data_IF_688062990462
#
_entry.id   IF_688062990462
#
_cell.length_a   1.000
_cell.length_b   1.000
_cell.length_c   1.000
_cell.angle_alpha   90.00
_cell.angle_beta   90.00
_cell.angle_gamma   90.00
#
_symmetry.space_group_name_H-M   'P 1'
#
loop_
_entity.id
_entity.type
_entity.pdbx_description
1 polymer ?
#
# COMPACT_ATOMS: atom_id res chain seq x y z
N UNK A 1 10.44 18.38 0.76
CA UNK A 1 10.28 16.53 0.55
C UNK A 1 10.30 16.27 -0.43
N UNK A 2 11.48 15.37 -0.75
CA UNK A 2 11.13 14.72 -2.50
C UNK A 2 10.29 13.55 -2.68
N UNK A 3 9.61 13.49 -3.64
CA UNK A 3 8.69 12.26 -3.64
C UNK A 3 9.66 11.61 -5.16
N UNK A 4 9.79 10.15 -4.47
CA UNK A 4 10.74 9.55 -5.70
C UNK A 4 9.76 8.21 -6.01
N UNK A 5 10.06 8.33 -7.19
CA UNK A 5 9.23 6.81 -7.86
C UNK A 5 10.10 6.20 -8.48
N UNK A 6 10.95 4.92 -7.80
CA UNK A 6 11.47 3.81 -8.23
C UNK A 6 10.30 2.75 -8.99
N UNK A 7 10.76 2.39 -9.97
CA UNK A 7 10.35 0.95 -10.81
C UNK A 7 10.93 -0.15 -11.28
N UNK A 8 10.47 -1.05 -11.39
CA UNK A 8 11.41 -2.44 -11.94
C UNK A 8 12.48 -2.15 -13.23
N UNK A 9 11.44 -0.92 -13.95
CA UNK A 9 12.83 -0.65 -15.26
C UNK A 9 13.35 0.29 -15.35
N UNK A 10 14.14 0.71 -14.12
CA UNK A 10 15.09 1.77 -13.81
C UNK A 10 16.52 0.92 -13.92
N UNK A 11 17.16 1.96 -14.53
CA UNK A 11 18.63 1.38 -14.50
C UNK A 11 19.20 1.10 -13.66
N UNK A 12 19.73 0.28 -13.44
CA UNK A 12 20.27 -0.57 -11.74
C UNK A 12 19.19 -0.83 -10.94
N UNK A 13 18.45 -1.30 -10.72
CA UNK A 13 17.12 -1.54 -10.05
C UNK A 13 17.21 -3.05 -9.57
N UNK A 14 17.02 -3.03 -8.44
CA UNK A 14 17.11 -4.56 -7.91
C UNK A 14 16.80 -5.93 -8.31
N UNK A 15 17.81 -6.68 -8.86
CA UNK A 15 17.20 -8.20 -9.02
C UNK A 15 16.68 -8.44 -7.59
N UNK A 16 15.06 -8.79 -7.54
CA UNK A 16 14.68 -9.67 -6.82
C UNK A 16 14.99 -11.40 -6.52
N UNK A 17 15.38 -12.02 -5.57
CA UNK A 17 15.83 -13.16 -5.67
C UNK A 17 15.30 -14.08 -4.76
N UNK A 18 15.41 -15.46 -4.25
CA UNK A 18 14.86 -16.13 -3.56
C UNK A 18 13.66 -16.65 -3.42
N UNK A 19 13.36 -17.56 -2.67
CA UNK A 19 11.65 -18.05 -2.67
C UNK A 19 11.12 -17.39 -1.73
N UNK A 20 11.59 -16.75 -0.62
CA UNK A 20 10.83 -16.23 1.00
C UNK A 20 9.97 -14.45 0.56
N UNK A 21 8.99 -14.20 0.16
CA UNK A 21 8.58 -13.13 0.37
C UNK A 21 9.29 -12.34 0.90
N UNK A 22 9.58 -12.30 2.17
CA UNK A 22 10.06 -11.28 3.00
C UNK A 22 11.44 -11.58 2.71
N UNK A 23 12.32 -12.27 1.95
CA UNK A 23 13.51 -11.88 1.43
C UNK A 23 13.18 -10.98 -0.28
N UNK A 24 12.66 -11.42 -1.02
CA UNK A 24 12.39 -10.12 -1.62
C UNK A 24 11.91 -8.93 -1.59
N UNK A 25 10.74 -8.51 -0.47
CA UNK A 25 10.66 -7.01 0.27
C UNK A 25 11.91 -6.48 0.94
N UNK A 26 12.46 -7.54 1.42
CA UNK A 26 13.62 -6.74 2.29
C UNK A 26 14.74 -6.44 1.23
N UNK A 27 14.71 -7.12 -0.04
CA UNK A 27 15.81 -6.82 -1.44
C UNK A 27 15.04 -4.75 -1.55
N UNK A 28 13.84 -5.55 -1.71
CA UNK A 28 13.08 -4.39 -2.78
C UNK A 28 13.41 -2.76 -2.12
N UNK A 29 12.80 -2.68 -0.56
CA UNK A 29 12.69 -1.96 0.22
C UNK A 29 13.68 -1.53 0.68
N UNK A 30 14.70 -2.27 0.91
CA UNK A 30 16.19 -1.70 0.98
C UNK A 30 17.04 -0.96 0.13
N UNK A 31 16.68 -1.47 -1.31
CA UNK A 31 17.36 -0.77 -2.68
C UNK A 31 16.62 0.73 -2.72
N UNK A 32 14.89 0.61 -2.06
CA UNK A 32 14.62 1.91 -2.28
C UNK A 32 14.71 2.67 -0.98
N UNK A 33 14.35 2.35 -0.21
CA UNK A 33 13.92 2.73 0.74
C UNK A 33 15.46 3.86 1.97
N UNK A 34 16.15 2.52 2.20
CA UNK A 34 17.33 2.85 3.02
C UNK A 34 18.82 2.80 2.20
N UNK A 35 19.03 2.36 0.70
CA UNK A 35 20.42 2.50 0.32
C UNK A 35 20.58 3.28 -1.07
N UNK A 36 19.27 3.30 -1.81
CA UNK A 36 19.06 3.98 -3.29
C UNK A 36 19.55 2.65 -3.92
N UNK A 37 19.56 2.85 -5.62
CA UNK A 37 20.34 2.57 -6.58
C UNK A 37 20.46 3.12 -7.87
N UNK A 38 21.67 2.32 -8.71
CA UNK A 38 22.43 3.31 -9.57
C UNK A 38 22.38 4.70 -9.51
N UNK A 39 21.72 5.70 -9.94
CA UNK A 39 21.86 7.18 -9.73
C UNK A 39 20.34 7.58 -8.94
N UNK A 40 19.24 6.35 -8.80
CA UNK A 40 18.33 7.15 -7.43
C UNK A 40 18.67 7.32 -6.10
N UNK A 41 18.67 8.35 -5.20
CA UNK A 41 18.56 8.22 -3.95
C UNK A 41 17.63 7.13 -3.12
N UNK A 42 18.08 7.13 -2.12
CA UNK A 42 17.12 6.34 -1.07
C UNK A 42 16.07 7.42 -0.51
N UNK A 43 14.72 7.09 0.04
CA UNK A 43 13.78 7.51 0.56
C UNK A 43 14.31 8.46 1.39
N UNK A 44 14.53 7.77 2.32
CA UNK A 44 15.55 8.04 3.55
C UNK A 44 14.87 7.40 4.96
N UNK A 45 14.55 6.16 4.97
CA UNK A 45 14.21 5.28 6.05
C UNK A 45 15.41 4.39 6.21
N UNK A 46 15.47 3.85 7.36
CA UNK A 46 16.47 3.41 8.15
C UNK A 46 16.41 1.91 8.37
N UNK A 47 16.74 0.94 8.28
CA UNK A 47 16.90 -0.45 8.98
C UNK A 47 17.18 -0.56 10.48
N UNK A 48 15.72 -0.90 10.87
CA UNK A 48 16.05 -1.25 12.02
C UNK A 48 15.83 -1.95 12.71
N UNK A 49 15.68 -3.35 12.17
CA UNK A 49 16.08 -4.55 12.70
C UNK A 49 16.01 -5.69 11.46
N UNK A 50 16.89 -6.73 11.29
CA UNK A 50 17.15 -7.84 10.89
C UNK A 50 17.45 -9.13 11.66
N UNK A 51 16.13 -10.28 11.00
CA UNK A 51 16.20 -11.15 12.53
C UNK A 51 17.76 -12.20 11.24
N UNK A 52 18.68 -12.98 12.50
CA UNK A 52 19.58 -13.94 11.42
C UNK A 52 18.97 -15.07 10.40
N UNK A 53 18.18 -15.21 11.03
CA UNK A 53 17.06 -16.40 9.91
C UNK A 53 16.58 -15.59 8.93
N UNK A 54 16.64 -14.18 8.55
CA UNK A 54 16.30 -13.67 7.35
C UNK A 54 14.69 -13.76 7.18
N UNK A 55 14.04 -13.92 7.77
CA UNK A 55 12.67 -14.37 8.29
C UNK A 55 12.11 -13.23 8.73
N UNK A 56 12.55 -11.91 8.77
CA UNK A 56 11.89 -11.16 9.44
C UNK A 56 13.20 -9.45 9.43
N UNK A 57 12.34 -8.44 9.14
CA UNK A 57 12.92 -7.06 9.29
C UNK A 57 12.19 -6.08 9.61
N UNK A 58 12.56 -4.87 9.98
CA UNK A 58 11.86 -4.18 10.20
C UNK A 58 12.50 -2.34 9.53
N UNK A 59 11.87 -1.55 9.27
CA UNK A 59 11.65 -0.48 8.41
C UNK A 59 11.36 0.95 9.42
N UNK A 60 12.28 2.22 9.46
CA UNK A 60 11.69 3.03 10.44
C UNK A 60 11.94 4.38 9.70
N UNK A 61 11.34 5.30 9.66
CA UNK A 61 10.82 6.38 9.57
C UNK A 61 10.94 7.83 10.35
N UNK A 62 11.62 6.99 12.06
CA UNK A 62 11.40 8.09 12.96
C UNK A 62 10.17 7.98 13.64
N UNK A 63 8.86 7.76 12.97
CA UNK A 63 7.25 8.07 13.56
C UNK A 63 7.34 6.89 14.13
N UNK A 64 7.38 5.94 13.61
CA UNK A 64 7.29 4.22 13.74
C UNK A 64 8.25 3.45 13.13
N UNK A 65 7.95 1.91 13.40
CA UNK A 65 8.42 1.29 12.71
C UNK A 65 7.16 0.15 11.43
N UNK A 66 7.69 -0.29 11.10
CA UNK A 66 6.96 -1.63 10.04
C UNK A 66 7.77 -2.67 10.43
N UNK A 67 7.41 -3.70 10.45
CA UNK A 67 7.77 -4.83 10.67
C UNK A 67 7.52 -6.07 9.64
N UNK A 68 7.78 -6.96 9.06
CA UNK A 68 7.67 -7.69 7.78
C UNK A 68 7.69 -9.16 8.67
N UNK A 69 7.28 -10.01 8.30
CA UNK A 69 7.68 -11.36 9.46
C UNK A 69 6.93 -12.29 8.53
N UNK A 70 7.52 -13.19 7.91
CA UNK A 70 7.59 -14.32 7.00
C UNK A 70 6.35 -15.02 7.86
N UNK A 71 5.41 -15.88 7.05
CA UNK A 71 4.24 -16.29 7.56
C UNK A 71 4.95 -18.01 7.27
N UNK A 72 3.73 -19.27 7.44
CA UNK A 72 4.03 -20.40 7.63
C UNK A 72 4.13 -20.82 6.36
N UNK A 73 3.64 -20.46 5.00
CA UNK A 73 4.05 -20.11 3.89
C UNK A 73 4.75 -19.54 3.01
N UNK A 74 5.73 -19.65 2.25
CA UNK A 74 6.67 -18.83 1.62
C UNK A 74 6.19 -17.56 0.63
N UNK A 75 4.83 -17.85 0.47
CA UNK A 75 4.31 -16.50 -0.25
C UNK A 75 3.58 -15.57 0.41
N UNK A 76 3.57 -16.06 1.93
CA UNK A 76 2.58 -15.47 2.46
C UNK A 76 4.03 -14.38 3.76
N UNK A 77 3.16 -12.99 3.98
CA UNK A 77 4.44 -12.33 5.38
C UNK A 77 3.09 -11.34 5.99
N UNK A 78 3.51 -11.31 7.44
CA UNK A 78 2.67 -10.59 8.55
C UNK A 78 3.29 -8.86 8.35
N UNK A 79 2.56 -8.64 8.47
CA UNK A 79 2.64 -6.87 8.86
C UNK A 79 2.70 -6.54 10.08
N UNK A 80 3.12 -5.67 11.25
CA UNK A 80 3.27 -5.17 11.96
C UNK A 80 3.68 -3.85 12.28
N UNK A 81 2.98 -3.13 13.13
CA UNK A 81 3.67 -1.92 13.17
C UNK A 81 3.99 -1.29 14.93
N UNK A 82 4.42 -0.84 15.19
CA UNK A 82 5.33 -0.76 16.67
C UNK A 82 5.58 0.69 16.67
N UNK A 83 5.67 1.70 18.14
CA UNK A 83 5.99 2.68 18.40
C UNK A 83 7.96 2.60 18.30
N UNK A 84 8.36 1.58 19.18
CA UNK A 84 9.36 1.57 18.98
C UNK A 84 10.21 0.13 18.85
N UNK A 85 11.51 -0.23 18.71
CA UNK A 85 11.98 -1.41 19.08
C UNK A 85 12.54 -2.12 20.15
N UNK A 86 12.94 -2.54 20.77
CA UNK A 86 13.12 -3.64 21.56
C UNK A 86 14.83 -3.43 21.38
N UNK A 87 15.60 -3.08 21.51
CA UNK A 87 17.08 -3.00 21.48
C UNK A 87 17.74 -4.60 21.72
N UNK A 88 18.58 -5.22 20.81
CA UNK A 88 19.18 -6.69 20.93
C UNK A 88 17.99 -7.18 19.88
N UNK A 89 16.86 -7.05 19.33
CA UNK A 89 15.84 -8.38 19.48
C UNK A 89 16.92 -8.68 18.00
N UNK A 90 16.90 -10.16 18.23
CA UNK A 90 17.22 -11.21 16.80
C UNK A 90 15.87 -12.41 16.21
N UNK A 91 14.93 -12.44 17.31
CA UNK A 91 13.67 -13.10 16.37
C UNK A 91 13.00 -11.94 14.83
N UNK A 92 12.89 -13.01 14.02
CA UNK A 92 12.09 -12.95 13.28
C UNK A 92 10.23 -11.37 13.17
N UNK A 93 9.98 -12.43 14.56
CA UNK A 93 8.86 -11.43 15.29
C UNK A 93 9.85 -10.45 16.40
N UNK A 94 9.44 -9.50 15.38
CA UNK A 94 10.57 -7.89 16.62
C UNK A 94 9.88 -8.38 18.00
N UNK A 95 10.69 -7.79 18.79
CA UNK A 95 10.50 -7.21 20.13
C UNK A 95 10.37 -5.64 20.33
N UNK A 96 9.32 -5.53 20.69
CA UNK A 96 8.98 -3.56 21.09
C UNK A 96 7.39 -2.83 21.26
N UNK A 97 7.50 -1.91 21.78
CA UNK A 97 6.29 -1.32 22.24
C UNK A 97 5.50 -1.06 21.36
N UNK A 98 4.26 -1.15 21.89
CA UNK A 98 2.88 -1.18 21.27
C UNK A 98 2.63 -2.12 19.94
N UNK A 99 3.36 -3.15 19.78
CA UNK A 99 2.64 -3.89 18.49
C UNK A 99 1.52 -3.86 18.17
N UNK A 100 1.42 -4.30 16.83
CA UNK A 100 -0.01 -4.05 16.38
C UNK A 100 -0.09 -4.62 14.92
N UNK A 101 -1.18 -5.32 14.48
CA UNK A 101 -1.40 -5.88 12.96
C UNK A 101 -2.46 -6.21 12.96
N UNK A 102 -3.35 -5.67 11.72
CA UNK A 102 -4.99 -5.67 12.19
C UNK A 102 -5.69 -5.16 13.55
N UNK A 103 -6.33 -6.11 13.97
CA UNK A 103 -7.27 -6.07 15.13
C UNK A 103 -6.30 -6.68 16.24
N UNK A 104 -5.25 -7.40 16.26
CA UNK A 104 -4.07 -8.22 16.67
C UNK A 104 -3.54 -6.84 17.74
N UNK A 105 -3.39 -6.76 18.51
CA UNK A 105 -2.19 -6.36 19.73
C UNK A 105 -1.15 -7.57 20.68
N UNK A 106 -0.51 -6.51 21.35
CA UNK A 106 0.30 -7.29 22.41
C UNK A 106 -0.31 -7.81 23.71
N UNK A 107 -0.25 -9.18 23.76
CA UNK A 107 -1.23 -9.62 24.75
C UNK A 107 -2.70 -10.36 24.35
N UNK A 108 -2.63 -10.08 22.63
CA UNK A 108 -3.95 -10.95 22.27
C UNK A 108 -3.42 -11.98 22.08
N UNK A 109 -4.26 -13.22 22.40
CA UNK A 109 -4.24 -14.56 21.98
C UNK A 109 -4.44 -14.50 20.47
N UNK A 110 -5.34 -14.30 19.73
CA UNK A 110 -5.94 -14.63 18.10
C UNK A 110 -4.71 -14.57 17.62
N UNK A 111 -4.77 -15.40 16.74
CA UNK A 111 -3.56 -15.85 15.80
C UNK A 111 -4.21 -15.22 13.95
N UNK A 112 -5.44 -15.18 13.97
CA UNK A 112 -5.76 -15.10 12.94
C UNK A 112 -6.64 -13.81 12.38
N UNK A 113 -6.22 -12.81 13.33
CA UNK A 113 -7.01 -11.40 12.99
C UNK A 113 -5.64 -10.44 12.91
N UNK A 114 -4.81 -10.58 12.07
CA UNK A 114 -2.95 -10.29 11.91
C UNK A 114 -3.30 -9.40 10.52
N UNK A 115 -3.14 -8.12 10.11
CA UNK A 115 -2.67 -7.50 8.49
C UNK A 115 -1.69 -9.05 8.00
N UNK A 116 -2.52 -9.58 7.03
CA UNK A 116 -1.13 -10.13 5.99
C UNK A 116 -1.43 -9.40 4.61
N UNK A 117 -0.16 -9.87 3.65
CA UNK A 117 0.09 -9.32 2.60
C UNK A 117 0.31 -10.75 2.36
N UNK A 118 -0.24 -10.39 0.79
CA UNK A 118 0.02 -11.60 -0.43
C UNK A 118 0.35 -10.82 -1.51
N UNK A 119 1.36 -10.79 -2.17
CA UNK A 119 1.35 -9.87 -3.77
C UNK A 119 1.75 -11.21 -4.52
N UNK A 120 1.13 -11.60 -5.22
CA UNK A 120 0.87 -12.29 -6.38
C UNK A 120 2.14 -12.50 -7.64
N UNK A 121 2.69 -11.98 -7.92
CA UNK A 121 3.95 -11.33 -8.10
C UNK A 121 5.43 -11.68 -7.81
N UNK A 122 5.09 -12.34 -6.14
CA UNK A 122 6.56 -12.91 -5.70
C UNK A 122 5.79 -14.01 -5.33
N UNK A 123 4.49 -14.59 -5.92
CA UNK A 123 4.59 -16.32 -5.50
C UNK A 123 5.64 -17.50 -6.50
N UNK A 124 5.83 -18.64 -6.14
CA UNK A 124 7.42 -19.19 -6.47
C UNK A 124 6.52 -20.05 -7.74
N UNK A 125 5.47 -20.37 -7.90
CA UNK A 125 4.96 -20.56 -9.39
C UNK A 125 4.64 -19.62 -10.74
N UNK A 126 4.68 -18.59 -10.03
CA UNK A 126 5.07 -16.83 -11.04
C UNK A 126 5.88 -16.45 -11.18
N UNK A 127 7.30 -17.19 -11.04
CA UNK A 127 9.15 -16.30 -10.92
C UNK A 127 8.89 -16.60 -13.15
N UNK A 128 8.23 -17.22 -13.47
CA UNK A 128 8.61 -17.44 -15.15
C UNK A 128 7.59 -16.30 -15.62
N UNK A 129 6.72 -15.53 -15.16
CA UNK A 129 6.40 -14.45 -15.25
C UNK A 129 6.57 -13.23 -14.84
N UNK A 130 7.03 -12.28 -15.96
CA UNK A 130 7.58 -11.01 -15.98
C UNK A 130 6.60 -9.92 -15.00
N UNK A 131 7.36 -10.10 -13.45
CA UNK A 131 6.94 -9.40 -12.82
C UNK A 131 7.02 -7.90 -12.41
N UNK A 132 5.96 -6.60 -12.05
CA UNK A 132 6.95 -5.41 -12.32
C UNK A 132 6.45 -5.19 -10.44
N UNK A 133 7.34 -4.68 -10.34
CA UNK A 133 7.34 -3.29 -9.03
C UNK A 133 7.43 -2.01 -9.27
N UNK A 134 6.59 -1.23 -8.43
CA UNK A 134 6.40 -0.12 -7.94
C UNK A 134 6.95 0.58 -6.68
N UNK A 135 7.67 0.92 -6.05
CA UNK A 135 7.67 1.86 -5.16
C UNK A 135 7.63 3.29 -4.85
N UNK A 136 6.86 4.08 -4.58
CA UNK A 136 7.12 5.56 -4.57
C UNK A 136 6.96 5.74 -2.90
N UNK A 137 7.77 6.91 -2.62
CA UNK A 137 7.65 6.79 -1.08
C UNK A 137 8.87 8.55 -1.09
N UNK A 138 8.66 8.89 0.30
CA UNK A 138 8.97 9.94 0.75
C UNK A 138 9.81 9.88 2.15
N UNK A 139 10.36 10.33 2.37
CA UNK A 139 11.04 10.24 4.25
C UNK A 139 10.41 9.86 5.61
N UNK A 140 8.84 9.53 5.01
CA UNK A 140 7.69 9.63 5.76
C UNK A 140 6.67 8.68 6.00
N UNK A 141 6.44 8.07 4.27
CA UNK A 141 5.67 7.47 3.81
C UNK A 141 5.79 6.52 2.65
N UNK A 142 5.81 5.10 2.45
CA UNK A 142 5.88 4.58 0.58
C UNK A 142 4.54 3.91 0.78
N UNK A 143 4.44 3.51 -0.57
CA UNK A 143 3.60 2.59 -1.34
C UNK A 143 4.58 2.01 -2.34
N UNK A 144 3.86 0.52 -2.18
CA UNK A 144 4.51 -1.05 -2.98
C UNK A 144 3.56 -0.97 -3.86
N UNK A 145 3.72 -1.17 -5.04
CA UNK A 145 2.61 -1.14 -6.01
C UNK A 145 3.40 -2.89 -6.76
N UNK A 146 2.87 -3.92 -6.71
CA UNK A 146 3.07 -5.17 -7.98
C UNK A 146 2.03 -5.82 -8.38
N UNK A 147 2.42 -6.34 -9.73
CA UNK A 147 1.57 -6.70 -10.03
C UNK A 147 2.45 -7.93 -11.18
N UNK A 148 1.83 -9.13 -11.73
CA UNK A 148 1.88 -9.93 -12.51
C UNK A 148 1.05 -10.04 -13.89
N UNK A 149 1.71 -10.21 -15.02
CA UNK A 149 1.17 -10.78 -16.44
C UNK A 149 1.11 -12.39 -15.95
N UNK A 150 -0.09 -12.77 -16.25
CA UNK A 150 -0.57 -14.50 -15.93
C UNK A 150 -1.01 -14.42 -17.22
N UNK A 151 -1.11 -13.81 -18.16
CA UNK A 151 -1.29 -14.37 -19.76
C UNK A 151 0.05 -15.17 -20.53
N UNK A 152 1.37 -15.13 -19.93
CA UNK A 152 2.36 -15.84 -20.78
C UNK A 152 2.96 -14.64 -21.80
N UNK A 153 2.75 -13.73 -22.55
CA UNK A 153 2.72 -12.66 -23.67
C UNK A 153 2.51 -11.62 -23.12
N UNK A 154 3.41 -10.92 -23.98
CA UNK A 154 3.20 -9.05 -23.89
C UNK A 154 2.01 -9.00 -25.11
N UNK A 155 1.24 -9.24 -23.86
CA UNK A 155 -0.04 -9.18 -25.17
C UNK A 155 -1.31 -8.15 -24.92
N UNK A 156 -1.33 -7.32 -25.59
CA UNK A 156 -2.49 -6.18 -25.68
C UNK A 156 -3.94 -6.31 -25.57
N UNK A 157 -3.64 -7.40 -24.80
CA UNK A 157 -5.15 -8.41 -24.63
C UNK A 157 -5.53 -7.34 -23.29
N UNK A 158 -7.23 -7.34 -23.16
CA UNK A 158 -8.23 -6.50 -22.16
C UNK A 158 -7.58 -7.21 -20.77
N UNK A 159 -7.86 -6.25 -19.88
CA UNK A 159 -7.06 -6.62 -18.56
C UNK A 159 -7.60 -7.29 -17.45
N UNK A 160 -8.04 -8.75 -17.94
CA UNK A 160 -9.29 -9.11 -17.22
C UNK A 160 -8.61 -10.43 -16.27
N UNK A 161 -7.30 -10.83 -16.02
CA UNK A 161 -6.70 -11.96 -15.15
C UNK A 161 -5.45 -10.76 -14.85
N UNK A 162 -5.59 -10.09 -13.50
CA UNK A 162 -4.24 -9.90 -13.10
C UNK A 162 -4.37 -9.84 -11.46
N UNK A 163 -3.49 -10.06 -10.89
CA UNK A 163 -2.83 -9.56 -9.29
C UNK A 163 -1.73 -8.42 -9.31
N UNK A 164 -2.66 -7.50 -9.08
CA UNK A 164 -2.07 -6.31 -8.48
C UNK A 164 -2.50 -5.70 -7.02
N UNK A 165 -1.11 -5.97 -6.60
CA UNK A 165 -1.50 -5.85 -4.80
C UNK A 165 -0.80 -5.03 -4.52
N UNK A 166 -1.28 -3.81 -3.42
CA UNK A 166 -0.95 -2.70 -2.73
C UNK A 166 -0.60 -2.12 -1.85
N UNK A 167 0.48 -2.04 -1.01
CA UNK A 167 0.80 -1.49 0.62
C UNK A 167 0.85 -1.13 1.08
N UNK A 168 1.18 0.11 2.10
CA UNK A 168 1.54 1.22 2.57
C UNK A 168 2.24 1.16 4.03
N UNK A 169 3.34 1.84 4.26
CA UNK A 169 3.44 1.91 5.40
C UNK A 169 4.02 3.50 5.84
N UNK A 170 3.62 4.14 6.90
CA UNK A 170 4.73 5.61 7.21
C UNK A 170 3.35 6.66 7.66
N UNK A 171 3.40 7.49 7.75
CA UNK A 171 2.69 8.02 8.13
C UNK A 171 1.24 9.12 7.04
N UNK A 172 -0.11 8.79 7.37
CA UNK A 172 -1.01 9.28 7.35
C UNK A 172 -1.86 10.84 7.59
N UNK A 173 -2.15 11.71 7.09
CA UNK A 173 -2.86 12.61 8.16
C UNK A 173 -4.14 12.87 9.20
N UNK A 174 -3.52 12.32 9.81
CA UNK A 174 -5.13 12.07 10.91
C UNK A 174 -5.96 13.60 11.16
N UNK A 175 -7.30 13.16 11.58
CA UNK A 175 -8.16 13.94 11.98
C UNK A 175 -8.15 15.19 12.56
N UNK A 176 -7.01 14.81 13.76
CA UNK A 176 -6.47 15.94 14.88
C UNK A 176 -5.44 16.60 14.57
N UNK A 177 -4.32 16.40 13.47
CA UNK A 177 -3.41 17.05 13.43
C UNK A 177 -2.40 16.47 13.99
N UNK A 178 -2.50 14.89 14.91
CA UNK A 178 -1.18 14.60 15.63
C UNK A 178 -0.36 14.37 14.52
N UNK A 179 0.89 14.06 15.28
CA UNK A 179 2.48 13.75 14.74
C UNK A 179 3.19 12.73 15.46
N UNK A 180 4.46 11.94 14.70
CA UNK A 180 4.60 10.93 15.02
C UNK A 180 3.65 9.30 15.14
N UNK A 181 3.98 8.55 16.59
CA UNK A 181 3.66 7.69 16.30
C UNK A 181 1.72 7.68 15.74
N UNK A 182 1.47 8.93 16.39
CA UNK A 182 -0.25 8.97 16.30
C UNK A 182 -0.50 8.90 14.76
N UNK A 183 0.44 9.49 13.90
CA UNK A 183 -0.12 9.74 13.06
C UNK A 183 0.85 8.60 11.65
N UNK A 184 1.03 7.22 12.21
CA UNK A 184 2.16 6.41 11.47
C UNK A 184 1.14 4.84 10.89
N UNK A 185 0.94 4.08 10.67
CA UNK A 185 -0.17 3.18 9.93
C UNK A 185 0.65 2.21 9.15
N UNK A 186 -0.17 1.09 9.18
CA UNK A 186 0.72 -0.10 7.76
C UNK A 186 -1.03 -0.46 6.82
N UNK A 187 -0.98 -0.07 5.61
CA UNK A 187 -2.50 0.24 4.90
C UNK A 187 -2.01 -0.89 3.69
N UNK A 188 -3.48 -1.97 3.67
CA UNK A 188 -3.62 -2.18 2.51
C UNK A 188 -3.83 -3.70 3.33
N UNK A 189 -2.92 -4.71 2.06
CA UNK A 189 -3.02 -6.58 2.63
C UNK A 189 -4.80 -6.59 2.82
N UNK A 190 -4.53 -8.19 3.26
CA UNK A 190 -6.00 -8.98 3.90
C UNK A 190 -5.88 -9.27 5.70
N UNK A 191 -7.10 -9.54 5.68
CA UNK A 191 -7.41 -9.92 7.68
C UNK A 191 -7.02 -11.83 7.20
N UNK A 192 -6.93 -12.09 6.26
CA UNK A 192 -6.38 -13.68 6.27
C UNK A 192 -5.17 -14.27 5.45
N UNK A 193 -4.45 -14.92 5.89
CA UNK A 193 -3.62 -15.49 5.30
C UNK A 193 -3.43 -16.10 3.76
N UNK A 194 -4.32 -15.63 3.04
CA UNK A 194 -4.73 -16.54 1.37
C UNK A 194 -5.71 -15.15 1.28
N UNK A 195 -5.61 -14.11 1.76
CA UNK A 195 -6.49 -12.74 0.91
C UNK A 195 -5.49 -12.07 0.36
N UNK A 196 -5.91 -11.70 -0.99
CA UNK A 196 -5.04 -10.87 -2.12
C UNK A 196 -4.93 -9.25 -1.41
N UNK A 197 -3.82 -8.87 -1.11
CA UNK A 197 -3.34 -7.90 -0.74
C UNK A 197 -4.03 -6.61 -1.74
N UNK A 198 -5.06 -5.69 -1.10
CA UNK A 198 -5.28 -4.06 -1.58
C UNK A 198 -5.52 -3.35 -0.95
N UNK A 199 -5.38 -1.92 -1.10
CA UNK A 199 -5.92 -0.75 -0.75
C UNK A 199 -7.02 -0.85 -1.00
N UNK A 200 -8.24 0.32 -0.40
CA UNK A 200 -9.83 0.32 -1.03
C UNK A 200 -10.74 -1.03 -0.93
N UNK A 201 -10.21 -2.06 -0.48
CA UNK A 201 -11.33 -3.09 -0.41
C UNK A 201 -12.29 -2.78 0.63
N UNK A 202 -13.76 -2.75 0.12
CA UNK A 202 -14.31 -2.14 1.17
C UNK A 202 -15.03 -2.94 2.39
N UNK A 203 -14.52 -4.76 2.35
CA UNK A 203 -14.71 -5.59 2.91
C UNK A 203 -13.35 -5.93 4.17
N UNK A 204 -12.09 -5.10 3.56
CA UNK A 204 -11.03 -5.52 4.37
C UNK A 204 -10.46 -5.00 5.32
N UNK A 205 -10.54 -5.60 6.27
CA UNK A 205 -10.40 -4.55 7.60
C UNK A 205 -8.94 -4.99 8.15
N UNK A 206 -7.74 -4.91 6.96
CA UNK A 206 -6.42 -5.91 6.93
C UNK A 206 -5.41 -4.42 7.86
N UNK A 207 -5.65 -3.32 7.72
CA UNK A 207 -5.12 -1.95 7.60
C UNK A 207 -5.27 -1.99 9.14
N UNK A 208 -3.93 -1.54 10.09
CA UNK A 208 -3.28 -1.03 11.37
C UNK A 208 -3.00 0.58 11.03
N UNK A 209 -3.59 1.20 11.82
CA UNK A 209 -3.39 2.39 12.82
C UNK A 209 -2.13 2.56 14.66
N UNK A 210 -1.27 2.83 13.96
CA UNK A 210 -0.86 2.55 15.20
C UNK A 210 -0.95 3.01 16.54
N UNK A 211 -1.76 3.90 16.98
CA UNK A 211 -2.23 4.50 17.78
C UNK A 211 -3.95 4.57 17.83
N UNK A 212 -4.81 5.34 18.66
CA UNK A 212 -5.82 6.09 18.42
C UNK A 212 -5.98 6.97 17.54
N UNK A 213 -7.10 7.67 16.22
CA UNK A 213 -6.45 8.77 15.27
C UNK A 213 -7.41 9.90 16.25
N UNK A 214 -8.12 9.72 17.26
CA UNK A 214 -8.98 9.88 18.02
C UNK A 214 -8.55 11.42 18.84
N UNK A 215 -7.45 10.00 19.40
CA UNK A 215 -7.17 10.21 21.22
C UNK A 215 -5.18 10.51 21.24
N UNK A 216 -4.56 9.68 19.99
CA UNK A 216 -3.05 9.96 20.27
C UNK A 216 -2.32 8.93 20.88
N UNK A 217 -3.45 7.78 21.87
CA UNK A 217 -3.16 6.83 22.90
C UNK A 217 -2.77 5.48 22.05
N UNK A 218 -2.26 4.88 22.32
CA UNK A 218 -1.88 3.23 22.23
C UNK A 218 -2.89 2.65 22.40
N UNK A 219 -3.79 2.70 23.13
CA UNK A 219 -5.44 1.62 23.58
C UNK A 219 -6.05 2.11 22.48
N UNK A 220 -6.17 1.18 21.61
CA UNK A 220 -7.17 1.31 20.75
C UNK A 220 -8.54 0.11 20.82
N UNK A 221 -8.90 -0.27 22.38
CA UNK A 221 -9.92 -1.36 22.67
C UNK A 221 -9.79 -2.43 21.80
N UNK A 222 -10.76 -3.23 21.85
CA UNK A 222 -10.77 -4.45 21.39
C UNK A 222 -11.36 -4.28 19.68
N UNK A 223 -10.60 -5.10 18.91
CA UNK A 223 -11.15 -5.00 17.68
C UNK A 223 -11.37 -3.99 16.81
N UNK A 224 -10.21 -3.42 16.72
CA UNK A 224 -9.88 -1.75 16.57
C UNK A 224 -9.78 -2.10 14.48
N UNK A 225 -10.47 -1.95 13.51
CA UNK A 225 -10.86 -2.26 12.39
C UNK A 225 -10.46 -1.13 11.77
N UNK A 226 -9.53 -0.95 10.53
CA UNK A 226 -9.10 0.25 9.93
C UNK A 226 -9.48 -0.28 8.15
N UNK A 227 -10.15 0.87 7.17
CA UNK A 227 -10.05 0.39 5.93
C UNK A 227 -9.91 1.62 5.15
N UNK A 228 -9.49 2.08 3.94
CA UNK A 228 -9.58 3.40 3.14
C UNK A 228 -10.65 3.29 2.32
N UNK A 229 -11.46 4.48 2.20
CA UNK A 229 -12.53 4.53 0.68
C UNK A 229 -12.39 5.78 -0.17
N UNK A 230 -12.08 6.00 -1.20
CA UNK A 230 -12.48 6.99 -2.66
C UNK A 230 -13.83 7.35 -2.63
N UNK A 231 -13.85 8.35 -3.36
CA UNK A 231 -15.25 9.21 -3.65
C UNK A 231 -16.18 8.43 -4.17
N UNK A 232 -15.80 6.62 -5.17
CA UNK A 232 -16.98 6.23 -5.51
C UNK A 232 -16.78 4.88 -5.11
N UNK A 233 -17.56 4.77 -3.97
CA UNK A 233 -18.07 3.29 -3.17
C UNK A 233 -18.87 2.38 -4.29
N UNK A 234 -19.02 2.45 -5.16
CA UNK A 234 -19.66 1.81 -6.04
C UNK A 234 -19.43 0.11 -6.34
N UNK A 235 -20.14 -0.88 -5.57
CA UNK A 235 -19.70 -2.26 -5.32
C UNK A 235 -19.30 -2.64 -7.29
N UNK A 236 -19.83 -2.56 -7.63
CA UNK A 236 -20.23 -2.64 -9.29
C UNK A 236 -19.21 -2.07 -10.18
N UNK A 237 -18.10 -2.48 -11.01
CA UNK A 237 -17.82 -1.58 -12.28
C UNK A 237 -18.86 -0.91 -12.89
N UNK A 238 -18.83 -0.19 -13.54
CA UNK A 238 -19.47 0.86 -14.25
C UNK A 238 -19.18 0.41 -15.82
N UNK A 239 -19.91 -0.95 -16.27
CA UNK A 239 -20.05 -1.68 -17.66
C UNK A 239 -20.19 -0.95 -18.70
N UNK A 240 -21.05 0.34 -18.36
CA UNK A 240 -20.89 1.32 -19.42
C UNK A 240 -20.56 3.07 -18.99
N UNK A 241 -19.42 3.17 -19.36
CA UNK A 241 -19.12 4.46 -19.21
C UNK A 241 -19.12 4.97 -20.51
N UNK A 242 -19.66 6.15 -21.06
CA UNK A 242 -19.50 6.94 -22.14
C UNK A 242 -18.51 8.21 -22.19
N UNK A 243 -17.53 7.56 -22.78
CA UNK A 243 -16.32 8.56 -22.91
C UNK A 243 -16.22 9.63 -23.40
N UNK A 244 -17.78 10.23 -24.39
CA UNK A 244 -17.74 11.53 -24.27
C UNK A 244 -18.03 12.35 -23.77
N UNK A 245 -18.46 11.95 -22.39
CA UNK A 245 -18.94 13.01 -21.73
C UNK A 245 -17.87 13.81 -20.41
N UNK A 246 -16.80 12.38 -20.48
CA UNK A 246 -15.88 12.64 -19.63
C UNK A 246 -14.87 14.13 -20.03
N UNK A 247 -14.89 15.22 -19.22
CA UNK A 247 -14.60 16.75 -19.73
C UNK A 247 -12.80 16.45 -18.63
N UNK A 248 -11.53 15.79 -19.41
CA UNK A 248 -10.56 15.76 -18.66
C UNK A 248 -10.10 17.71 -17.69
N UNK A 249 -10.28 18.46 -18.29
CA UNK A 249 -10.15 19.71 -17.47
C UNK A 249 -10.89 19.85 -16.63
N UNK A 250 -12.40 18.95 -16.20
CA UNK A 250 -12.99 19.29 -15.12
C UNK A 250 -13.04 18.19 -14.37
N UNK A 251 -11.83 17.11 -13.94
CA UNK A 251 -11.21 16.26 -13.04
C UNK A 251 -11.14 16.36 -11.60
N UNK A 252 -11.68 16.39 -10.49
CA UNK A 252 -11.14 16.60 -9.62
C UNK A 252 -10.87 15.63 -8.23
N UNK A 253 -9.24 15.56 -8.87
CA UNK A 253 -8.56 14.94 -7.74
C UNK A 253 -8.61 15.51 -6.25
N UNK A 254 -9.35 14.44 -4.98
CA UNK A 254 -9.39 14.17 -3.79
C UNK A 254 -8.57 13.15 -3.30
N UNK A 255 -8.16 13.21 -1.93
CA UNK A 255 -7.89 12.77 -1.24
C UNK A 255 -8.61 11.49 -0.41
N UNK A 256 -7.97 10.28 -0.50
CA UNK A 256 -8.49 8.75 -0.25
C UNK A 256 -8.54 8.84 1.30
N UNK A 257 -9.74 8.88 1.95
CA UNK A 257 -9.86 8.53 3.48
C UNK A 257 -9.89 7.56 3.77
N UNK A 258 -9.36 7.59 5.18
CA UNK A 258 -9.19 6.43 6.02
C UNK A 258 -9.85 6.42 7.21
N UNK A 259 -10.99 5.21 7.37
CA UNK A 259 -12.02 5.37 8.01
C UNK A 259 -11.65 3.94 9.54
N UNK A 260 -12.21 4.22 10.17
CA UNK A 260 -12.06 3.30 11.11
C UNK A 260 -13.07 3.00 11.95
N UNK A 261 -13.56 1.83 12.59
CA UNK A 261 -14.51 1.22 13.67
C UNK A 261 -13.81 0.51 14.82
N UNK A 262 -14.16 0.52 15.71
CA UNK A 262 -14.03 -0.43 17.09
C UNK A 262 -14.48 0.29 18.09
N UNK A 263 -14.62 -0.34 19.64
CA UNK A 263 -15.17 0.23 20.68
C UNK A 263 -14.07 1.05 20.85
N UNK A 264 -12.85 1.13 21.24
CA UNK A 264 -11.59 2.14 21.65
C UNK A 264 -11.21 2.94 20.27
N UNK A 265 -12.21 2.95 19.18
CA UNK A 265 -11.60 3.70 18.54
C UNK A 265 -12.61 4.84 18.11
N UNK A 266 -13.54 4.32 17.64
CA UNK A 266 -14.90 5.28 17.47
C UNK A 266 -16.20 5.21 18.88
N UNK A 267 -16.25 4.12 19.50
CA UNK A 267 -17.02 3.53 20.24
C UNK A 267 -18.41 2.76 19.40
N UNK A 268 -18.04 2.29 18.41
CA UNK A 268 -18.67 1.43 17.11
C UNK A 268 -18.19 0.35 16.57
N UNK A 269 -18.94 -1.14 16.76
CA UNK A 269 -18.81 -2.06 16.20
C UNK A 269 -19.26 -1.57 14.93
N UNK A 270 -20.13 -1.46 14.07
CA UNK A 270 -20.78 -1.24 13.13
C UNK A 270 -20.84 0.08 12.36
N UNK A 271 -20.20 0.79 12.88
CA UNK A 271 -20.28 2.10 12.09
C UNK A 271 -18.91 2.71 11.66
N UNK A 272 -18.65 3.29 10.83
CA UNK A 272 -17.31 4.03 9.99
C UNK A 272 -16.64 5.30 10.88
N UNK A 273 -16.00 5.52 11.17
CA UNK A 273 -15.61 7.11 11.17
C UNK A 273 -14.30 7.30 10.58
N UNK A 274 -14.39 8.63 9.62
CA UNK A 274 -13.52 8.78 8.79
C UNK A 274 -12.45 8.96 9.94
N UNK A 275 -11.17 8.98 10.09
CA UNK A 275 -10.31 9.48 10.80
C UNK A 275 -8.93 9.80 10.70
N UNK A 276 -8.84 10.49 9.10
CA UNK A 276 -7.52 10.99 8.45
C UNK A 276 -7.77 10.75 6.67
N UNK A 277 -6.60 11.34 6.23
CA UNK A 277 -6.47 10.88 4.70
C UNK A 277 -5.21 10.56 4.42
N UNK A 278 -5.32 9.78 3.07
CA UNK A 278 -3.68 9.09 3.21
C UNK A 278 -2.64 10.21 2.18
N UNK A 279 -1.51 10.28 2.36
CA UNK A 279 -0.74 11.08 1.79
C UNK A 279 -0.50 10.70 0.43
N UNK A 280 -0.89 11.43 -0.47
CA UNK A 280 -0.32 11.55 -2.22
C UNK A 280 -1.28 10.26 -2.88
N UNK A 281 -2.48 9.70 -2.30
CA UNK A 281 -3.34 9.22 -2.83
C UNK A 281 -4.32 9.70 -3.11
N UNK A 282 -4.29 10.06 -4.07
CA UNK A 282 -5.93 10.91 -5.09
C UNK A 282 -6.79 9.36 -5.80
N UNK A 283 -8.40 9.83 -5.74
CA UNK A 283 -9.27 9.30 -6.32
C UNK A 283 -9.91 10.61 -6.82
N UNK A 284 -10.28 10.30 -8.43
CA UNK A 284 -11.83 10.77 -8.83
C UNK A 284 -12.98 10.07 -9.55
N UNK A 285 -13.91 10.99 -8.72
CA UNK A 285 -15.69 10.09 -8.68
C UNK A 285 -15.63 9.60 -10.09
N UNK A 286 -15.14 10.05 -10.93
CA UNK A 286 -15.26 9.33 -12.49
C UNK A 286 -14.53 8.27 -12.63
N UNK A 287 -13.23 8.79 -12.41
CA UNK A 287 -11.95 7.74 -13.24
C UNK A 287 -11.89 6.57 -11.99
N UNK A 288 -11.79 6.71 -11.04
CA UNK A 288 -12.16 5.15 -9.90
C UNK A 288 -12.87 4.39 -9.95
N UNK A 289 -13.81 4.93 -10.88
CA UNK A 289 -14.97 3.40 -11.06
C UNK A 289 -14.49 2.74 -12.76
N UNK A 290 -13.45 3.25 -13.31
CA UNK A 290 -12.97 2.64 -14.94
C UNK A 290 -12.02 1.87 -14.71
N UNK A 291 -11.34 0.87 -15.49
CA UNK A 291 -10.78 0.03 -16.15
C UNK A 291 -10.05 1.61 -16.46
N UNK A 292 -8.13 0.79 -16.55
CA UNK A 292 -7.07 1.25 -16.83
C UNK A 292 -7.45 1.65 -18.88
N UNK A 293 -7.64 1.14 -19.11
CA UNK A 293 -7.43 0.91 -20.54
C UNK A 293 -8.58 2.01 -20.96
N UNK A 294 -9.47 2.29 -20.68
CA UNK A 294 -10.97 3.35 -20.03
C UNK A 294 -10.43 4.55 -19.69
N UNK A 295 -9.19 4.75 -18.49
CA UNK A 295 -8.67 6.24 -18.14
C UNK A 295 -8.11 6.39 -19.03
N UNK A 296 -6.90 5.54 -19.61
CA UNK A 296 -6.22 5.68 -20.98
C UNK A 296 -6.66 6.68 -22.20
N UNK A 297 -8.02 5.94 -22.57
CA UNK A 297 -8.98 6.37 -23.45
C UNK A 297 -9.91 7.67 -23.54
N UNK A 298 -10.22 7.85 -21.80
CA UNK A 298 -10.51 9.11 -21.76
C UNK A 298 -9.84 10.11 -21.43
N UNK A 299 -8.89 10.04 -21.25
CA UNK A 299 -7.47 10.86 -21.41
C UNK A 299 -6.78 11.16 -22.64
N UNK A 300 -7.52 10.50 -23.86
CA UNK A 300 -6.82 10.91 -24.89
C UNK A 300 -5.41 10.39 -25.15
N UNK A 301 -4.92 9.16 -24.22
CA UNK A 301 -3.48 8.38 -24.03
C UNK A 301 -3.58 6.59 -25.09
N UNK A 302 -2.31 6.83 -25.69
CA UNK A 302 -2.67 5.83 -26.09
C UNK A 302 -3.17 4.29 -25.34
N UNK A 303 -4.01 3.32 -25.70
CA UNK A 303 -4.49 2.06 -24.89
C UNK A 303 -3.07 1.80 -24.25
N UNK A 304 -3.69 1.83 -22.42
CA UNK A 304 -3.01 1.11 -21.47
C UNK A 304 -2.36 -0.19 -22.20
N UNK A 305 -0.70 -0.24 -21.66
CA UNK A 305 -0.14 -1.74 -21.66
C UNK A 305 -0.07 -1.93 -20.50
N UNK A 306 0.63 -3.07 -19.92
CA UNK A 306 1.03 -3.60 -19.05
C UNK A 306 1.94 -2.22 -18.27
N UNK A 307 2.93 -1.71 -19.29
CA UNK A 307 3.73 -1.07 -18.72
C UNK A 307 3.40 0.81 -17.97
N UNK A 308 1.51 0.61 -18.44
CA UNK A 308 0.77 1.89 -18.11
C UNK A 308 1.33 2.28 -15.94
N UNK A 309 1.40 0.76 -15.24
CA UNK A 309 1.55 0.81 -13.84
C UNK A 309 2.99 1.48 -13.76
N UNK A 310 3.57 1.84 -14.16
CA UNK A 310 4.96 2.01 -13.91
C UNK A 310 5.20 3.48 -14.94
N UNK A 311 4.36 4.07 -15.21
CA UNK A 311 4.32 5.31 -16.22
C UNK A 311 3.84 6.05 -15.38
N UNK A 312 4.31 7.43 -15.48
CA UNK A 312 3.53 8.40 -14.69
C UNK A 312 3.00 9.25 -16.05
N UNK A 313 1.56 9.28 -15.52
CA UNK A 313 0.56 10.44 -16.18
C UNK A 313 0.27 11.95 -16.14
N UNK A 314 0.39 12.72 -16.93
CA UNK A 314 0.41 14.03 -16.98
C UNK A 314 -1.09 14.08 -16.96
N UNK A 315 -2.01 14.21 -15.95
CA UNK A 315 -3.45 14.91 -15.47
C UNK A 315 -3.28 16.56 -16.61
N UNK A 316 -4.60 17.06 -17.05
CA UNK A 316 -4.97 18.36 -17.20
C UNK A 316 -5.11 19.06 -16.49
N UNK A 317 -4.54 20.50 -16.37
CA UNK A 317 -3.40 20.79 -15.14
C UNK A 317 -1.86 20.60 -14.77
N UNK A 318 -1.21 19.81 -15.94
CA UNK A 318 0.39 19.26 -15.54
C UNK A 318 0.80 18.50 -14.38
N UNK A 319 -0.38 17.98 -13.28
CA UNK A 319 -0.32 17.06 -12.13
C UNK A 319 -0.16 16.16 -12.94
N UNK A 320 1.27 15.11 -12.30
CA UNK A 320 1.44 14.09 -12.64
C UNK A 320 1.85 12.89 -11.66
N UNK A 321 0.53 11.42 -11.85
CA UNK A 321 -0.03 10.76 -11.35
C UNK A 321 0.65 9.41 -11.76
N UNK A 322 0.48 8.82 -11.01
CA UNK A 322 0.72 7.03 -11.39
C UNK A 322 -0.23 6.54 -11.05
N UNK A 323 -1.03 5.85 -12.19
CA UNK A 323 -2.41 4.85 -11.61
C UNK A 323 -1.90 3.65 -11.04
N UNK A 324 -2.96 3.60 -10.17
CA UNK A 324 -2.95 1.75 -9.12
C UNK A 324 -3.98 1.43 -9.01
N UNK A 325 -4.16 0.32 -9.19
CA UNK A 325 -5.51 -0.74 -9.19
C UNK A 325 -5.29 -1.34 -7.96
N UNK A 326 -6.49 -0.96 -7.30
CA UNK A 326 -6.73 -1.18 -6.05
C UNK A 326 -7.59 -2.30 -5.38
N UNK A 327 -7.59 -3.03 -6.62
CA UNK A 327 -8.72 -4.66 -6.48
C UNK A 327 -8.25 -5.12 -7.74
N UNK A 328 -8.89 -6.61 -7.81
CA UNK A 328 -8.85 -7.84 -9.05
C UNK A 328 -10.16 -6.90 -9.88
N UNK A 329 -11.17 -6.17 -10.02
CA UNK A 329 -11.69 -4.94 -10.66
C UNK A 329 -10.98 -3.87 -11.60
N UNK A 330 -9.32 -4.04 -11.37
CA UNK A 330 -8.99 -2.82 -11.38
C UNK A 330 -9.55 -1.45 -11.65
N UNK A 331 -9.83 -1.42 -10.45
CA UNK A 331 -10.08 0.16 -9.80
C UNK A 331 -9.10 0.97 -9.45
N UNK A 332 -9.38 2.11 -10.05
CA UNK A 332 -7.85 3.19 -9.64
C UNK A 332 -7.70 3.91 -9.07
N UNK A 333 -7.13 3.94 -8.19
CA UNK A 333 -6.88 5.29 -7.46
C UNK A 333 -5.30 5.84 -7.97
N UNK A 334 -4.44 6.83 -7.52
CA UNK A 334 -3.58 7.43 -8.25
C UNK A 334 -2.53 7.93 -7.00
N UNK A 335 -1.62 7.87 -7.40
CA UNK A 335 -0.70 8.16 -6.47
C UNK A 335 0.33 9.26 -7.01
N UNK A 336 -0.18 10.79 -6.33
CA UNK A 336 -0.06 12.07 -6.87
C UNK A 336 2.07 11.54 -6.92
N UNK A 337 2.64 12.21 -7.85
CA UNK A 337 4.28 12.56 -8.18
C UNK A 337 4.57 14.06 -7.54
N UNK A 338 3.66 14.84 -7.35
CA UNK A 338 3.54 16.41 -6.78
C UNK A 338 3.63 16.11 -5.06
N UNK A 339 5.06 16.58 -4.55
CA UNK A 339 5.50 16.87 -3.06
C UNK A 339 3.96 17.82 -1.68
N UNK A 340 3.11 18.29 -2.86
CA UNK A 340 1.81 19.50 -2.03
C UNK A 340 0.89 17.97 -1.59
N UNK A 341 0.72 17.13 -2.28
CA UNK A 341 0.08 15.81 -2.16
C UNK A 341 0.50 15.47 -0.88
N UNK A 342 1.69 15.16 -0.50
CA UNK A 342 1.91 14.72 0.51
C UNK A 342 2.13 15.25 1.54
N UNK A 343 2.79 16.76 1.75
CA UNK A 343 3.00 17.42 2.88
C UNK A 343 2.21 17.00 3.80
#
# INVERSE_FOLDING_TARGET
MAVTLYTSADAGAPTLSGVQMTGRLKQLLLACLVNGYGSKPAAGWTLGHQSGDQKGFSLTNGDGYVNFVQGSDAMMCQVYIMDSLTPGTTSAFAAGVNRRSGPWGSGSTSTTDRQWLSLAALMDDYVTYNPFWVVIADEKTFYIVMGIDTSGGASDTPMNNYYTGVVSAGRYRNCLGLTGPASFAALGGAPSQYGVGSLGYANSFASTLLRNPFTGLAAQGSLPLVTQRGFSHSPYPRTTFNSTELRPSQLSLGPVTVFCRGAGLNNSTTDESPCGYLRGVLNDALLSGLLLPDVYRALGLPRATWDAYRTAITLPGGKAVLPVSVSTSDRLHFISLDPADWS
#
